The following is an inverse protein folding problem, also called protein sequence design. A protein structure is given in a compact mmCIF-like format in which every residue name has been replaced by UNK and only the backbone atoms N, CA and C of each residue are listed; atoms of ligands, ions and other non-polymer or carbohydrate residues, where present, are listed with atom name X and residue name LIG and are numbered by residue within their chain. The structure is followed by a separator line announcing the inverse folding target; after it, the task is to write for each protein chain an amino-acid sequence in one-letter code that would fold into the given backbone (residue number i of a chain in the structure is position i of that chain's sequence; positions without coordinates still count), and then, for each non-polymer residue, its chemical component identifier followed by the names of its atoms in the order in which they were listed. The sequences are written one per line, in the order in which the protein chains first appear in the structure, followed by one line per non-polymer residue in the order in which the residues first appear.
data_IF_044158966599
#
_entry.id   IF_044158966599
#
_cell.length_a   1.000
_cell.length_b   1.000
_cell.length_c   1.000
_cell.angle_alpha   90.00
_cell.angle_beta   90.00
_cell.angle_gamma   90.00
#
_symmetry.space_group_name_H-M   'P 1'
#
loop_
_entity.id
_entity.type
_entity.pdbx_description
1 polymer ?
#
# COMPACT_ATOMS: atom_id res chain seq x y z
N UNK A 1 9.87 -1.82 20.56
CA UNK A 1 8.43 -2.75 21.31
C UNK A 1 7.16 -2.35 21.23
N UNK A 2 6.05 -2.73 20.61
CA UNK A 2 4.88 -2.47 20.52
C UNK A 2 4.53 -1.15 22.32
N UNK A 3 4.17 -0.37 22.29
CA UNK A 3 3.68 0.01 23.35
C UNK A 3 2.35 -0.31 24.11
N UNK A 4 1.90 -0.02 25.08
CA UNK A 4 0.73 -1.00 25.81
C UNK A 4 -0.28 -0.80 24.95
N UNK A 5 -0.17 0.95 24.58
CA UNK A 5 -1.43 1.48 23.37
C UNK A 5 -1.80 1.12 22.21
N UNK A 6 -0.65 0.55 21.10
CA UNK A 6 -0.85 -0.19 20.58
C UNK A 6 -1.26 -1.81 20.38
N UNK A 7 -0.71 -2.52 21.49
CA UNK A 7 -1.19 -3.32 22.06
C UNK A 7 -2.72 -3.81 22.20
N UNK A 8 -3.68 -3.07 22.91
CA UNK A 8 -4.54 -3.12 22.69
C UNK A 8 -5.42 -2.26 21.54
N UNK A 9 -4.98 -1.56 21.04
CA UNK A 9 -5.71 -0.65 20.12
C UNK A 9 -5.73 -1.61 18.92
N UNK A 10 -4.21 -2.63 18.60
CA UNK A 10 -4.44 -4.17 17.55
C UNK A 10 -5.58 -5.06 18.27
N UNK A 11 -5.37 -5.45 19.36
CA UNK A 11 -6.50 -6.47 20.21
C UNK A 11 -7.81 -5.99 19.87
N UNK A 12 -8.11 -5.04 19.79
CA UNK A 12 -9.37 -4.31 20.11
C UNK A 12 -9.60 -4.59 18.49
N UNK A 13 -9.34 -3.94 17.46
CA UNK A 13 -9.14 -4.24 15.97
C UNK A 13 -9.00 -5.31 14.96
N UNK A 14 -8.16 -6.27 16.04
CA UNK A 14 -8.52 -8.24 15.66
C UNK A 14 -9.56 -8.76 15.46
N UNK A 15 -10.64 -8.63 16.64
CA UNK A 15 -11.50 -8.98 16.93
C UNK A 15 -13.02 -8.20 16.07
N UNK A 16 -12.73 -7.05 14.84
CA UNK A 16 -13.34 -7.19 13.83
C UNK A 16 -13.27 -7.84 12.52
N UNK A 17 -14.45 -8.36 11.64
CA UNK A 17 -13.96 -9.09 10.92
C UNK A 17 -13.77 -7.52 9.34
N UNK A 18 -13.64 -6.42 9.81
CA UNK A 18 -13.15 -5.71 8.68
C UNK A 18 -11.07 -5.82 8.85
N UNK A 19 -10.95 -6.16 10.16
CA UNK A 19 -9.44 -6.50 10.12
C UNK A 19 -9.01 -7.50 9.30
N UNK A 20 -9.79 -8.45 9.52
CA UNK A 20 -9.05 -9.69 8.12
C UNK A 20 -9.53 -9.17 6.98
N UNK A 21 -10.04 -8.64 6.24
CA UNK A 21 -10.67 -7.93 5.14
C UNK A 21 -9.57 -6.84 4.88
N UNK A 22 -9.24 -6.31 5.49
CA UNK A 22 -8.18 -5.32 5.52
C UNK A 22 -6.40 -6.38 4.99
N UNK A 23 -6.33 -7.28 5.72
CA UNK A 23 -5.68 -8.24 5.65
C UNK A 23 -5.57 -8.76 4.30
N UNK A 24 -6.18 -9.44 3.75
CA UNK A 24 -6.82 -9.79 2.53
C UNK A 24 -6.28 -8.73 1.59
N UNK A 25 -6.71 -7.59 1.61
CA UNK A 25 -6.85 -6.89 0.22
C UNK A 25 -5.03 -5.95 0.61
N UNK A 26 -4.41 -6.45 1.74
CA UNK A 26 -3.05 -6.43 1.47
C UNK A 26 -2.43 -6.85 1.02
N UNK A 27 -2.40 -8.06 1.63
CA UNK A 27 -2.05 -9.81 0.75
C UNK A 27 -2.33 -9.85 -0.70
N UNK A 28 -3.31 -9.59 -1.69
CA UNK A 28 -3.66 -9.40 -2.79
C UNK A 28 -3.05 -8.57 -3.38
N UNK A 29 -3.23 -7.09 -2.96
CA UNK A 29 -2.47 -6.25 -3.42
C UNK A 29 -0.94 -6.38 -3.63
N UNK A 30 0.36 -7.02 -2.71
CA UNK A 30 1.30 -7.38 -2.45
C UNK A 30 1.60 -8.53 -3.50
N UNK A 31 0.72 -9.88 -3.57
CA UNK A 31 0.83 -10.99 -4.27
C UNK A 31 0.84 -10.34 -5.51
N UNK A 32 -0.53 -9.60 -6.08
CA UNK A 32 -0.59 -9.37 -6.97
C UNK A 32 0.71 -8.56 -7.70
N UNK A 33 1.06 -7.76 -7.21
CA UNK A 33 2.12 -6.31 -7.48
C UNK A 33 3.46 -6.89 -7.71
N UNK A 34 3.81 -7.99 -7.27
CA UNK A 34 5.34 -8.44 -6.97
C UNK A 34 5.72 -9.10 -8.67
N UNK A 35 4.46 -9.80 -9.05
CA UNK A 35 4.32 -10.23 -10.61
C UNK A 35 5.22 -8.86 -11.42
N UNK A 36 4.43 -8.10 -10.92
CA UNK A 36 4.61 -6.72 -12.16
C UNK A 36 5.95 -5.64 -11.61
N UNK A 37 6.36 -5.49 -10.51
CA UNK A 37 7.68 -5.25 -10.17
C UNK A 37 9.09 -6.29 -10.98
N UNK A 38 8.84 -7.33 -10.95
CA UNK A 38 9.95 -8.30 -11.27
C UNK A 38 10.26 -7.99 -12.68
N UNK A 39 8.26 -8.42 -13.51
CA UNK A 39 8.50 -8.08 -14.77
C UNK A 39 9.43 -6.60 -14.88
N UNK A 40 8.57 -5.46 -14.89
CA UNK A 40 9.14 -4.08 -14.76
C UNK A 40 10.89 -4.43 -14.96
N UNK A 41 11.59 -5.25 -13.88
CA UNK A 41 13.03 -4.56 -12.96
C UNK A 41 13.63 -5.78 -14.41
N UNK A 42 13.25 -6.78 -14.56
CA UNK A 42 13.81 -7.50 -16.16
C UNK A 42 13.64 -6.69 -17.19
N UNK A 43 12.85 -6.00 -17.85
CA UNK A 43 12.63 -5.04 -18.82
C UNK A 43 13.40 -3.82 -18.60
N UNK A 44 13.87 -3.12 -16.96
CA UNK A 44 14.61 -2.57 -17.14
C UNK A 44 15.74 -2.47 -17.50
N UNK A 45 16.19 -3.98 -17.01
CA UNK A 45 17.75 -4.35 -17.29
C UNK A 45 18.12 -5.13 -18.38
N UNK A 46 16.71 -5.28 -19.49
CA UNK A 46 17.03 -5.90 -20.78
C UNK A 46 17.23 -4.12 -22.01
N UNK A 47 16.25 -3.20 -21.37
CA UNK A 47 16.56 -2.17 -21.84
C UNK A 47 17.61 -1.48 -21.46
N UNK A 48 18.64 -1.13 -20.38
CA UNK A 48 19.54 -0.88 -20.20
C UNK A 48 20.83 -1.63 -21.46
N UNK A 49 20.85 -2.84 -21.09
CA UNK A 49 21.51 -3.52 -22.05
C UNK A 49 21.32 -3.20 -23.06
N UNK A 50 20.15 -3.47 -24.07
CA UNK A 50 20.00 -2.91 -25.26
C UNK A 50 20.88 -1.53 -25.88
N UNK A 51 20.71 -0.45 -24.67
CA UNK A 51 21.28 1.05 -25.21
C UNK A 51 22.85 0.62 -24.92
N UNK A 52 23.23 0.42 -24.09
CA UNK A 52 24.74 -0.51 -24.46
C UNK A 52 25.66 -0.54 -25.43
N UNK A 53 24.64 -1.80 -25.85
CA UNK A 53 25.26 -2.47 -27.22
C UNK A 53 24.44 -1.91 -28.48
N UNK A 54 23.91 -0.45 -28.71
CA UNK A 54 23.50 -0.03 -29.28
C UNK A 54 22.25 0.09 -30.17
N UNK A 55 21.70 -1.32 -29.49
CA UNK A 55 20.30 -1.98 -30.48
C UNK A 55 19.47 -1.23 -30.26
N UNK A 56 19.08 0.12 -30.94
CA UNK A 56 18.24 0.98 -31.44
C UNK A 56 16.39 0.10 -31.29
N UNK A 57 16.34 -1.43 -32.13
CA UNK A 57 15.07 -1.91 -32.24
C UNK A 57 14.47 -2.45 -31.06
N UNK A 58 15.32 -2.62 -30.29
CA UNK A 58 15.12 -3.36 -29.04
C UNK A 58 14.80 -2.44 -27.89
N UNK A 59 15.20 -1.27 -28.05
CA UNK A 59 14.71 -0.28 -26.88
C UNK A 59 13.20 0.30 -26.63
N UNK A 60 12.29 0.22 -27.96
CA UNK A 60 11.38 0.96 -28.09
C UNK A 60 10.36 -0.18 -27.28
N UNK A 61 10.85 -1.52 -27.69
CA UNK A 61 10.42 -2.91 -27.39
C UNK A 61 9.75 -2.93 -25.62
N UNK A 62 11.33 -2.97 -25.30
CA UNK A 62 11.81 -3.03 -23.87
C UNK A 62 10.99 -1.21 -23.25
N UNK A 63 11.22 -0.42 -23.47
CA UNK A 63 10.60 0.64 -23.03
C UNK A 63 9.17 0.38 -23.04
N UNK A 64 8.13 0.24 -24.05
CA UNK A 64 6.47 -0.05 -24.48
C UNK A 64 6.45 -0.87 -22.72
N UNK A 65 7.07 -2.34 -22.52
CA UNK A 65 7.23 -2.84 -21.67
C UNK A 65 7.33 -2.72 -20.29
N UNK A 66 7.97 -1.69 -20.12
CA UNK A 66 8.24 -0.88 -18.93
C UNK A 66 6.84 -0.22 -18.33
N UNK A 67 6.68 0.49 -19.77
CA UNK A 67 5.31 1.53 -19.50
C UNK A 67 3.77 0.96 -19.16
N UNK A 68 3.93 -0.49 -20.01
CA UNK A 68 2.87 -1.23 -19.77
C UNK A 68 2.75 -1.82 -18.13
N UNK A 69 3.99 -1.83 -18.01
CA UNK A 69 3.65 -2.70 -16.37
C UNK A 69 3.26 -1.68 -15.09
N UNK A 70 4.23 -0.42 -15.27
CA UNK A 70 4.09 0.76 -14.70
C UNK A 70 2.56 1.05 -14.60
N UNK A 71 1.83 1.42 -16.23
CA UNK A 71 0.59 1.58 -15.96
C UNK A 71 -0.49 0.74 -14.99
N UNK A 72 -0.21 -0.82 -15.09
CA UNK A 72 -0.89 -2.05 -14.96
C UNK A 72 -1.01 -1.88 -13.12
N UNK A 73 0.77 -1.68 -12.75
CA UNK A 73 0.99 -1.24 -11.18
C UNK A 73 0.26 -0.03 -10.40
N UNK A 74 0.27 1.44 -11.21
CA UNK A 74 -0.58 2.00 -10.86
C UNK A 74 -2.05 1.78 -10.87
N UNK A 75 -2.95 1.15 -11.70
CA UNK A 75 -4.21 1.16 -11.51
C UNK A 75 -4.50 -0.08 -10.86
N UNK A 76 -3.86 -1.32 -10.51
CA UNK A 76 -3.99 -2.42 -9.32
C UNK A 76 -3.89 -1.24 -7.94
N UNK A 77 -3.17 -0.38 -8.24
CA UNK A 77 -2.65 0.50 -6.34
C UNK A 77 -3.88 1.14 -6.19
N UNK A 78 -4.71 1.48 -7.21
CA UNK A 78 -6.07 2.53 -7.38
C UNK A 78 -7.08 1.89 -6.79
N UNK A 79 -7.39 0.51 -7.98
CA UNK A 79 -8.40 -0.12 -7.16
C UNK A 79 -8.06 -0.79 -6.00
N UNK A 80 -6.93 -1.16 -5.52
CA UNK A 80 -6.84 -1.93 -4.11
C UNK A 80 -6.94 -1.01 -2.87
N UNK A 81 -6.55 0.41 -3.50
CA UNK A 81 -6.58 1.84 -2.55
C UNK A 81 -8.14 2.25 -2.22
N UNK A 82 -8.96 2.23 -3.39
CA UNK A 82 -10.75 2.14 -3.35
C UNK A 82 -11.12 1.29 -2.09
N UNK A 83 -10.29 0.16 -2.11
CA UNK A 83 -11.34 -0.99 -1.70
C UNK A 83 -10.95 -0.98 -0.03
N UNK A 84 -9.57 -0.64 0.23
CA UNK A 84 -9.27 -0.55 1.31
C UNK A 84 -9.38 0.89 1.93
N UNK A 85 -9.65 2.00 1.18
CA UNK A 85 -10.33 3.36 2.49
C UNK A 85 -12.18 3.20 2.84
N UNK A 86 -12.59 2.13 1.94
CA UNK A 86 -13.89 1.85 2.30
C UNK A 86 -14.20 1.10 3.54
N UNK A 87 -13.33 0.16 3.42
CA UNK A 87 -13.06 -1.32 4.52
C UNK A 87 -12.29 -0.28 6.26
N UNK A 88 -11.61 0.30 5.84
CA UNK A 88 -11.17 1.51 6.99
C UNK A 88 -12.28 2.67 7.28
N UNK A 89 -12.71 3.19 6.46
CA UNK A 89 -14.46 4.12 6.41
C UNK A 89 -14.99 3.30 7.51
N UNK A 90 -15.49 2.20 6.95
CA UNK A 90 -16.52 1.62 8.22
C UNK A 90 -15.61 0.68 9.24
N UNK A 91 -14.79 0.45 9.27
CA UNK A 91 -14.16 -0.24 10.55
C UNK A 91 -13.69 1.51 11.63
N UNK A 92 -13.38 2.48 11.10
CA UNK A 92 -13.84 3.99 12.03
C UNK A 92 -15.11 4.16 12.56
N UNK A 93 -15.95 3.90 11.63
CA UNK A 93 -17.55 4.30 12.15
C UNK A 93 -17.99 3.28 13.30
N UNK A 94 -17.82 2.05 12.87
CA UNK A 94 -17.91 0.74 13.79
C UNK A 94 -17.01 1.02 15.06
N UNK A 95 -15.90 1.37 14.82
CA UNK A 95 -15.36 1.51 16.33
C UNK A 95 -15.40 3.16 17.14
N UNK A 96 -15.97 4.03 16.38
CA UNK A 96 -16.39 5.26 16.67
C UNK A 96 -15.76 5.90 17.62
N UNK A 97 -15.73 6.92 17.96
CA UNK A 97 -15.53 7.97 19.12
C UNK A 97 -13.75 8.52 18.15
N UNK A 98 -12.89 8.34 19.32
CA UNK A 98 -11.75 9.06 19.58
C UNK A 98 -11.01 8.75 18.32
N UNK A 99 -10.65 7.45 18.58
CA UNK A 99 -10.18 6.02 17.99
C UNK A 99 -10.39 5.78 16.75
N UNK A 100 -11.67 6.30 16.20
CA UNK A 100 -12.61 5.32 14.93
C UNK A 100 -11.76 7.10 13.77
N UNK A 101 -11.61 8.10 14.49
CA UNK A 101 -11.56 9.19 13.58
C UNK A 101 -9.92 9.03 13.76
N UNK A 102 -9.28 8.95 14.64
CA UNK A 102 -7.85 8.35 14.55
C UNK A 102 -7.29 7.88 13.32
N UNK A 103 -8.12 6.53 13.73
CA UNK A 103 -7.55 5.35 12.31
C UNK A 103 -7.92 6.14 11.43
N UNK A 104 -8.75 7.05 10.43
CA UNK A 104 -9.57 7.28 9.14
C UNK A 104 -8.48 8.57 9.10
N UNK A 105 -8.07 9.35 9.85
CA UNK A 105 -7.02 10.76 9.36
C UNK A 105 -5.69 10.12 9.42
N UNK A 106 -5.39 9.07 10.56
CA UNK A 106 -4.19 8.18 9.64
C UNK A 106 -4.01 7.89 8.29
N UNK A 107 -5.25 6.86 7.83
CA UNK A 107 -4.79 6.23 6.57
C UNK A 107 -5.25 7.56 5.51
N UNK A 108 -5.66 8.63 5.64
CA UNK A 108 -5.88 9.54 4.60
C UNK A 108 -4.80 10.32 4.88
N UNK A 109 -4.08 10.66 5.66
CA UNK A 109 -2.37 11.53 5.91
C UNK A 109 -1.40 10.28 5.09
N UNK A 110 -1.17 9.12 5.62
CA UNK A 110 -0.51 8.32 4.58
C UNK A 110 -0.59 8.39 3.11
N UNK A 111 -2.25 8.06 3.04
CA UNK A 111 -2.41 8.04 0.98
C UNK A 111 -2.15 9.61 0.58
N UNK A 112 -2.23 10.76 1.76
CA UNK A 112 -1.97 12.51 1.07
C UNK A 112 -0.64 12.59 0.94
N UNK A 113 0.26 12.12 1.48
CA UNK A 113 1.65 12.50 1.58
C UNK A 113 2.54 12.44 0.83
N UNK A 114 3.02 13.29 0.06
CA UNK A 114 3.53 13.43 -1.41
C UNK A 114 5.21 13.14 -0.66
N UNK A 115 5.40 12.23 0.35
CA UNK A 115 6.77 11.65 0.27
C UNK A 115 6.58 10.51 -0.34
N UNK A 116 6.99 10.68 -1.35
CA UNK A 116 7.56 9.06 -2.01
C UNK A 116 7.53 7.71 -0.86
N UNK A 117 7.01 7.17 -0.72
CA UNK A 117 7.22 5.83 0.25
C UNK A 117 7.00 4.95 -1.26
N UNK A 118 7.85 4.16 -2.13
CA UNK A 118 7.86 3.73 -3.38
C UNK A 118 7.49 2.17 -2.34
N UNK A 119 6.28 1.81 -2.83
CA UNK A 119 6.22 0.29 -2.64
C UNK A 119 5.17 0.81 -1.23
N UNK A 120 3.52 0.67 -1.71
CA UNK A 120 2.75 0.13 -1.03
C UNK A 120 2.22 0.17 0.74
N UNK A 121 2.89 1.26 1.34
CA UNK A 121 2.89 1.54 2.73
C UNK A 121 1.82 2.48 3.26
N UNK A 122 0.37 2.63 2.65
CA UNK A 122 -0.31 2.94 2.89
C UNK A 122 -1.71 2.10 2.92
N UNK A 123 -1.35 1.12 2.10
CA UNK A 123 -1.95 0.08 2.24
C UNK A 123 -1.41 -1.34 3.31
N UNK A 124 -0.83 -0.40 4.19
CA UNK A 124 -0.10 -1.67 5.30
C UNK A 124 -1.02 -1.35 6.47
N UNK A 125 -1.60 -2.71 7.00
CA UNK A 125 -2.31 -2.59 8.54
C UNK A 125 -1.44 -2.41 9.39
N UNK A 126 -0.44 -2.54 9.42
CA UNK A 126 0.80 -2.84 10.71
C UNK A 126 1.18 -1.61 11.10
N UNK A 127 1.72 -0.64 9.57
CA UNK A 127 2.16 0.89 10.33
C UNK A 127 1.12 1.32 10.38
N UNK A 128 -0.33 1.22 9.52
CA UNK A 128 -1.51 2.03 9.75
C UNK A 128 -1.67 1.90 11.71
N UNK A 129 -1.50 0.86 12.14
CA UNK A 129 -1.52 0.53 13.78
C UNK A 129 -0.96 1.05 14.71
N UNK A 130 0.26 1.20 13.49
CA UNK A 130 1.60 1.89 14.38
C UNK A 130 1.17 3.63 14.68
N UNK A 131 1.35 3.77 13.67
CA UNK A 131 0.90 5.28 13.92
C UNK A 131 -1.08 6.16 14.30
N UNK A 132 -1.95 5.22 14.12
CA UNK A 132 -2.48 5.11 15.57
C UNK A 132 -2.51 5.51 17.11
N UNK A 133 -1.53 4.20 16.89
CA UNK A 133 -1.28 4.36 18.47
C UNK A 133 -0.31 5.30 19.05
N UNK A 134 0.71 6.22 17.97
CA UNK A 134 1.19 7.21 17.95
C UNK A 134 0.40 8.31 18.59
N UNK A 135 -0.44 8.49 17.92
CA UNK A 135 -1.45 9.83 17.94
C UNK A 135 -2.05 9.60 19.20
N UNK A 136 -2.93 8.41 19.49
CA UNK A 136 -3.52 8.10 20.82
C UNK A 136 -2.82 8.07 22.00
N UNK A 137 -1.64 7.78 21.32
CA UNK A 137 -0.65 8.77 23.06
C UNK A 137 -0.17 9.51 23.48
N UNK A 138 -0.38 10.56 22.27
CA UNK A 138 0.52 12.13 22.00
C UNK A 138 -1.05 13.17 22.82
N UNK A 139 -2.34 12.24 22.65
CA UNK A 139 -3.64 12.95 22.91
C UNK A 139 -3.55 13.23 24.48
#
# INVERSE_FOLDING_TARGET
MPNATQEKITLLLQSSPYHTELQEIEKDYRDTHKPFLTQTKKSLIAYRAATRAGKTAALQEHQDNIDENIHKMVDLHKEKKREWDIVIQRLGEDVGGILGRTLVDVVRELGGSRTNVAGGHDMNLGKVLVEVAKRMDSE
#
